data_IF_281528653916
#
_entry.id   IF_281528653916
#
_cell.length_a   1.000
_cell.length_b   1.000
_cell.length_c   1.000
_cell.angle_alpha   90.00
_cell.angle_beta   90.00
_cell.angle_gamma   90.00
#
_symmetry.space_group_name_H-M   'P 1'
#
loop_
_entity.id
_entity.type
_entity.pdbx_description
1 polymer ?
#
# COMPACT_ATOMS: atom_id res chain seq x y z
N UNK A 1 47.98 -18.63 -9.21
CA UNK A 1 47.75 -17.86 -8.23
C UNK A 1 46.72 -18.85 -7.87
N UNK A 2 47.15 -19.91 -6.56
CA UNK A 2 45.91 -20.65 -6.27
C UNK A 2 45.34 -19.56 -5.25
N UNK A 3 43.94 -19.62 -5.56
CA UNK A 3 43.06 -18.61 -4.33
C UNK A 3 42.54 -19.73 -3.48
N UNK A 4 43.36 -19.16 -2.13
CA UNK A 4 42.81 -20.41 -0.95
C UNK A 4 41.50 -20.57 -0.99
N UNK A 5 41.28 -21.95 -0.87
CA UNK A 5 39.55 -22.43 -1.47
C UNK A 5 39.35 -22.06 0.07
N UNK A 6 39.76 -21.71 1.24
CA UNK A 6 39.30 -21.72 2.76
C UNK A 6 38.33 -19.69 2.12
N UNK A 7 39.07 -19.03 1.07
CA UNK A 7 38.80 -18.17 0.97
C UNK A 7 37.35 -17.31 0.23
N UNK A 8 37.13 -18.74 -0.84
CA UNK A 8 36.36 -18.98 -1.74
C UNK A 8 35.08 -19.35 -0.93
N UNK A 9 35.05 -20.30 0.03
CA UNK A 9 34.23 -20.69 0.86
C UNK A 9 33.70 -19.62 1.59
N UNK A 10 34.36 -18.91 2.12
CA UNK A 10 34.13 -17.85 3.20
C UNK A 10 33.08 -16.87 2.06
N UNK A 11 33.52 -16.67 1.42
CA UNK A 11 33.04 -15.43 0.26
C UNK A 11 31.58 -16.09 -0.34
N UNK A 12 31.39 -17.55 -0.94
CA UNK A 12 30.10 -18.13 -0.75
C UNK A 12 29.01 -18.01 -0.02
N UNK A 13 29.53 -18.43 0.93
CA UNK A 13 29.18 -18.07 2.86
C UNK A 13 29.05 -16.62 3.22
N UNK A 14 29.54 -15.70 2.77
CA UNK A 14 29.22 -14.71 2.90
C UNK A 14 27.96 -14.04 2.32
N UNK A 15 27.89 -14.35 1.12
CA UNK A 15 27.48 -13.33 -0.42
C UNK A 15 25.59 -14.32 -0.08
N UNK A 16 25.74 -15.68 0.46
CA UNK A 16 24.31 -16.51 0.78
C UNK A 16 23.31 -15.15 1.88
N UNK A 17 24.57 -14.77 3.17
CA UNK A 17 23.72 -14.02 4.07
C UNK A 17 23.54 -12.27 3.76
N UNK A 18 24.12 -12.00 2.66
CA UNK A 18 24.05 -11.05 1.97
C UNK A 18 23.08 -10.55 1.29
N UNK A 19 22.67 -11.70 0.21
CA UNK A 19 21.31 -11.66 -0.46
C UNK A 19 20.23 -11.79 0.70
N UNK A 20 20.19 -12.58 1.44
CA UNK A 20 18.95 -12.68 3.01
C UNK A 20 19.18 -11.50 3.14
N UNK A 21 20.02 -10.62 3.45
CA UNK A 21 19.79 -9.45 3.89
C UNK A 21 18.93 -8.23 3.30
N UNK A 22 19.45 -8.27 2.06
CA UNK A 22 19.29 -7.36 0.99
C UNK A 22 17.40 -7.73 0.74
N UNK A 23 16.83 -9.16 0.12
CA UNK A 23 15.95 -9.09 0.22
C UNK A 23 15.00 -8.93 1.31
N UNK A 24 15.46 -8.71 2.92
CA UNK A 24 14.81 -8.65 3.90
C UNK A 24 14.87 -6.80 4.22
N UNK A 25 16.01 -6.40 3.71
CA UNK A 25 16.07 -4.81 4.26
C UNK A 25 15.38 -3.94 3.14
N UNK A 26 14.04 -4.45 2.03
CA UNK A 26 13.71 -4.44 1.07
C UNK A 26 12.21 -4.43 1.59
N UNK A 27 11.51 -5.31 2.35
CA UNK A 27 10.64 -5.30 3.34
C UNK A 27 10.49 -4.03 4.44
N UNK A 28 11.53 -4.30 5.25
CA UNK A 28 12.15 -2.98 5.86
C UNK A 28 11.85 -1.69 6.10
N UNK A 29 12.88 -1.25 5.08
CA UNK A 29 12.72 0.05 4.52
C UNK A 29 11.26 0.62 3.84
N UNK A 30 10.33 -0.31 3.24
CA UNK A 30 9.27 -0.14 2.52
C UNK A 30 8.60 -0.33 3.63
N UNK A 31 8.33 -0.97 5.02
CA UNK A 31 7.34 -0.93 5.87
C UNK A 31 7.74 0.44 6.58
N UNK A 32 8.60 1.18 6.75
CA UNK A 32 8.53 2.33 7.47
C UNK A 32 8.65 2.90 6.70
N UNK A 33 8.72 2.92 5.33
CA UNK A 33 8.54 4.22 4.60
C UNK A 33 6.58 4.36 4.54
N UNK A 34 5.81 3.40 4.41
CA UNK A 34 4.92 3.09 4.43
C UNK A 34 4.11 3.65 5.89
N UNK A 35 4.53 3.52 7.11
CA UNK A 35 4.17 3.74 8.20
C UNK A 35 4.49 5.19 8.46
N UNK A 36 6.14 5.98 8.48
CA UNK A 36 6.32 6.67 8.28
C UNK A 36 5.51 7.86 7.27
N UNK A 37 5.24 7.72 6.30
CA UNK A 37 5.02 8.87 5.13
C UNK A 37 3.11 8.38 4.97
N UNK A 38 3.12 7.62 4.97
CA UNK A 38 1.73 6.88 4.59
C UNK A 38 0.64 7.08 5.77
N UNK A 39 1.65 6.40 6.73
CA UNK A 39 0.46 6.70 7.86
C UNK A 39 0.14 8.10 8.53
N UNK A 40 1.04 8.52 8.77
CA UNK A 40 0.79 10.37 9.12
C UNK A 40 -0.17 10.71 8.23
N UNK A 41 -0.34 10.70 6.23
CA UNK A 41 -1.04 11.18 5.45
C UNK A 41 -2.55 10.91 5.93
N UNK A 42 -2.44 9.34 5.99
CA UNK A 42 -4.12 8.62 6.49
C UNK A 42 -4.97 8.59 7.49
N UNK A 43 -3.91 9.10 8.32
CA UNK A 43 -4.64 9.50 9.95
C UNK A 43 -4.88 11.11 9.73
N UNK A 44 -4.42 11.77 9.36
CA UNK A 44 -4.61 13.08 8.81
C UNK A 44 -6.13 13.07 8.10
N UNK A 45 -6.10 12.52 7.06
CA UNK A 45 -7.11 11.90 6.00
C UNK A 45 -8.23 11.50 6.89
N UNK A 46 -8.09 10.67 7.76
CA UNK A 46 -9.41 10.13 8.89
C UNK A 46 -9.62 10.82 9.83
N UNK A 47 -8.93 11.77 10.28
CA UNK A 47 -9.77 12.62 11.62
C UNK A 47 -10.19 14.22 10.52
N UNK A 48 -9.61 14.32 9.44
CA UNK A 48 -10.44 15.86 8.86
C UNK A 48 -10.94 15.71 7.98
N UNK A 49 -11.41 14.52 7.09
CA UNK A 49 -12.49 13.67 6.00
C UNK A 49 -12.98 12.46 6.80
N UNK A 50 -14.24 12.24 6.43
CA UNK A 50 -15.15 10.92 6.72
C UNK A 50 -15.18 10.21 5.00
N UNK A 51 -13.62 9.85 4.66
CA UNK A 51 -13.48 9.50 3.10
C UNK A 51 -14.60 8.38 3.24
N UNK A 52 -14.66 7.63 4.37
CA UNK A 52 -15.61 6.28 4.53
C UNK A 52 -17.33 6.38 4.94
N UNK A 53 -17.63 7.73 5.11
CA UNK A 53 -18.45 7.97 5.76
C UNK A 53 -18.90 7.63 7.07
N UNK A 54 -17.84 6.77 7.61
CA UNK A 54 -18.11 6.07 8.74
C UNK A 54 -18.41 6.24 10.16
N UNK A 55 -18.29 7.98 10.24
CA UNK A 55 -19.05 9.05 10.77
C UNK A 55 -20.90 9.14 11.21
N UNK A 56 -21.01 8.76 10.04
CA UNK A 56 -23.23 8.51 9.68
C UNK A 56 -23.14 7.29 10.20
N UNK A 57 -23.12 6.91 11.61
CA UNK A 57 -23.73 5.95 12.19
C UNK A 57 -25.16 6.39 13.06
N UNK A 58 -25.45 7.06 12.50
CA UNK A 58 -27.19 8.22 13.05
C UNK A 58 -27.50 8.23 10.97
N UNK A 59 -27.23 7.83 10.66
CA UNK A 59 -27.92 7.35 9.23
C UNK A 59 -29.04 6.60 8.99
N UNK A 60 -30.24 6.83 8.81
CA UNK A 60 -31.71 5.85 8.46
C UNK A 60 -31.19 5.03 7.40
N UNK A 61 -30.23 5.21 6.40
CA UNK A 61 -29.90 4.46 5.66
C UNK A 61 -28.13 4.56 5.09
N UNK A 62 -27.50 3.46 4.38
CA UNK A 62 -26.27 3.41 4.17
C UNK A 62 -26.08 3.65 2.40
N UNK A 63 -27.54 3.49 1.96
CA UNK A 63 -27.62 4.41 0.77
C UNK A 63 -27.12 5.29 -0.03
N UNK A 64 -25.99 5.52 -0.67
CA UNK A 64 -25.47 6.71 -0.79
C UNK A 64 -26.13 7.16 -2.01
N UNK A 65 -26.70 8.39 -2.07
CA UNK A 65 -27.61 9.45 -3.14
C UNK A 65 -27.08 9.15 -4.64
N UNK A 66 -27.45 8.39 -5.58
CA UNK A 66 -27.29 8.43 -6.43
C UNK A 66 -27.74 9.68 -7.47
N UNK A 67 -26.87 10.87 -8.24
CA UNK A 67 -27.31 11.65 -8.96
C UNK A 67 -28.09 10.76 -10.22
N UNK A 68 -29.54 11.80 -10.19
CA UNK A 68 -30.22 10.89 -11.04
C UNK A 68 -29.50 11.41 -12.79
N UNK A 69 -29.60 10.51 -13.56
CA UNK A 69 -29.35 10.53 -14.96
C UNK A 69 -30.19 11.50 -15.34
N UNK A 70 -30.26 12.80 -16.20
CA UNK A 70 -31.59 12.76 -17.08
C UNK A 70 -32.21 11.64 -18.14
N UNK A 71 -33.42 11.32 -17.70
CA UNK A 71 -34.42 10.56 -18.60
C UNK A 71 -34.77 11.16 -19.83
N UNK A 72 -33.65 11.26 -20.47
CA UNK A 72 -33.06 11.21 -22.07
C UNK A 72 -33.60 10.10 -22.84
N UNK A 73 -33.79 10.13 -23.94
CA UNK A 73 -33.93 8.79 -24.82
C UNK A 73 -32.58 8.71 -25.62
N UNK A 74 -31.62 10.02 -25.51
CA UNK A 74 -30.27 9.46 -25.80
C UNK A 74 -29.54 9.07 -25.01
N UNK A 75 -29.82 9.40 -23.87
CA UNK A 75 -28.94 8.76 -22.53
C UNK A 75 -29.74 7.26 -22.18
N UNK A 76 -30.48 6.74 -22.37
CA UNK A 76 -31.40 5.73 -22.65
C UNK A 76 -30.91 4.55 -23.14
N UNK A 77 -30.35 5.28 -24.75
CA UNK A 77 -29.68 3.96 -25.89
C UNK A 77 -28.31 3.90 -25.23
N UNK A 78 -27.97 4.46 -24.62
CA UNK A 78 -26.02 4.03 -24.02
C UNK A 78 -26.23 3.66 -22.94
N UNK A 79 -27.03 3.28 -21.94
CA UNK A 79 -27.37 1.77 -21.00
C UNK A 79 -27.57 0.96 -22.18
#
# INVERSE_FOLDING_TARGET
MTIPTVLVRAWKAWQRVAHWIGEKQAIVVYTVLYFAVIGPIALVRRVFTDPLQLRGRQRTTFWMPRAATPASLDEARRQ
#
